data_IF_191760849656
#
_entry.id   IF_191760849656
#
_cell.length_a   1.000
_cell.length_b   1.000
_cell.length_c   1.000
_cell.angle_alpha   90.00
_cell.angle_beta   90.00
_cell.angle_gamma   90.00
#
_symmetry.space_group_name_H-M   'P 1'
#
loop_
_entity.id
_entity.type
_entity.pdbx_description
1 polymer ?
#
# COMPACT_ATOMS: atom_id res chain seq x y z
N UNK A 1 -4.74 17.76 6.00
CA UNK A 1 -4.15 16.54 5.83
C UNK A 1 -5.04 15.27 5.36
N UNK A 2 -6.14 15.03 6.36
CA UNK A 2 -6.60 13.97 6.56
C UNK A 2 -7.95 13.40 5.21
N UNK A 3 -8.13 14.72 4.56
CA UNK A 3 -9.44 15.13 3.93
C UNK A 3 -8.28 14.02 2.15
N UNK A 4 -7.07 14.95 2.57
CA UNK A 4 -6.29 15.13 0.87
C UNK A 4 -5.79 13.28 1.32
N UNK A 5 -5.44 12.60 1.80
CA UNK A 5 -5.06 11.20 1.99
C UNK A 5 -6.73 10.63 1.57
N UNK A 6 -7.78 10.80 2.13
CA UNK A 6 -8.97 10.18 2.02
C UNK A 6 -9.15 10.22 0.52
N UNK A 7 -9.25 11.72 0.05
CA UNK A 7 -9.27 11.42 -1.60
C UNK A 7 -7.95 10.71 -2.52
N UNK A 8 -6.48 10.89 -2.05
CA UNK A 8 -5.74 9.99 -2.45
C UNK A 8 -6.00 8.64 -2.81
N UNK A 9 -6.37 8.39 -1.93
CA UNK A 9 -6.59 6.74 -1.57
C UNK A 9 -8.14 6.31 -1.68
N UNK A 10 -8.99 6.59 -2.44
CA UNK A 10 -10.00 6.53 -2.92
C UNK A 10 -10.36 5.08 -3.28
N UNK A 11 -11.32 4.43 -2.34
CA UNK A 11 -11.66 3.41 -2.45
C UNK A 11 -13.07 2.82 -2.51
N UNK A 12 -13.02 1.51 -2.23
CA UNK A 12 -15.15 1.51 -2.41
C UNK A 12 -15.45 1.60 -0.70
N UNK A 13 -16.24 2.56 -0.97
CA UNK A 13 -16.37 3.75 0.57
C UNK A 13 -17.95 2.42 1.02
N UNK A 14 -17.76 1.36 0.93
CA UNK A 14 -19.04 0.26 1.73
C UNK A 14 -18.17 0.13 2.72
N UNK A 15 -16.89 -0.60 2.55
CA UNK A 15 -16.39 -1.13 3.82
C UNK A 15 -14.46 -0.99 3.59
N UNK A 16 -13.66 -1.44 4.82
CA UNK A 16 -12.24 -1.09 4.98
C UNK A 16 -12.07 -2.52 5.86
N UNK A 17 -10.84 -2.49 6.02
CA UNK A 17 -9.71 -3.69 6.54
C UNK A 17 -9.44 -2.86 7.73
N UNK A 18 -9.74 -3.65 9.12
CA UNK A 18 -9.33 -3.03 10.32
C UNK A 18 -7.97 -4.42 10.74
N UNK A 19 -7.21 -3.81 11.02
CA UNK A 19 -6.12 -4.94 11.60
C UNK A 19 -5.59 -4.31 12.97
N UNK A 20 -4.77 -5.50 13.94
CA UNK A 20 -4.20 -4.87 14.72
C UNK A 20 -3.86 -6.30 14.99
N UNK A 21 -2.29 -5.51 15.91
CA UNK A 21 -1.28 -6.84 15.87
C UNK A 21 -1.33 -7.67 17.50
N UNK A 22 -1.23 -9.26 17.06
CA UNK A 22 -1.38 -9.50 18.19
C UNK A 22 -0.21 -9.80 18.96
N UNK A 23 1.17 -9.24 19.37
CA UNK A 23 2.06 -9.29 19.61
C UNK A 23 2.78 -10.48 19.75
N UNK A 24 2.39 -11.40 18.52
CA UNK A 24 3.18 -12.89 18.48
C UNK A 24 3.87 -12.79 16.86
N UNK A 25 5.04 -13.41 16.56
CA UNK A 25 5.71 -13.55 15.27
C UNK A 25 5.29 -14.98 15.13
N UNK A 26 5.18 -15.31 14.08
CA UNK A 26 4.86 -16.48 13.22
C UNK A 26 6.42 -16.91 12.95
N UNK A 27 6.50 -18.28 12.46
CA UNK A 27 7.36 -19.10 12.33
C UNK A 27 8.42 -18.76 11.74
N UNK A 28 7.85 -17.87 10.63
CA UNK A 28 9.60 -16.82 9.80
C UNK A 28 9.51 -15.62 10.27
N UNK A 29 9.26 -15.91 11.50
CA UNK A 29 9.89 -14.11 12.19
C UNK A 29 8.61 -12.95 11.44
N UNK A 30 7.64 -13.23 10.91
CA UNK A 30 6.79 -12.44 10.46
C UNK A 30 5.39 -11.71 11.73
N UNK A 31 5.01 -10.58 11.84
CA UNK A 31 4.05 -10.15 13.10
C UNK A 31 2.69 -11.07 12.53
N UNK A 32 2.18 -11.23 13.18
CA UNK A 32 0.89 -11.77 13.05
C UNK A 32 -0.15 -10.83 13.39
N UNK A 33 -1.18 -10.67 12.82
CA UNK A 33 -2.16 -9.99 12.81
C UNK A 33 -3.62 -10.16 12.86
N UNK A 34 -4.86 -9.76 13.51
CA UNK A 34 -6.01 -10.29 13.44
C UNK A 34 -6.95 -8.87 12.34
N UNK A 35 -7.24 -9.87 11.32
CA UNK A 35 -7.98 -8.65 10.27
C UNK A 35 -9.56 -8.64 10.72
N UNK A 36 -10.12 -7.95 10.91
CA UNK A 36 -11.46 -7.46 10.49
C UNK A 36 -11.77 -6.69 9.26
N UNK A 37 -12.94 -7.16 8.31
CA UNK A 37 -13.56 -6.16 7.69
C UNK A 37 -14.92 -5.37 8.24
N UNK A 38 -14.45 -3.99 8.37
CA UNK A 38 -15.74 -3.57 8.70
C UNK A 38 -16.45 -3.03 7.72
N UNK A 39 -17.59 -3.00 7.93
CA UNK A 39 -19.04 -2.64 6.87
C UNK A 39 -19.34 -0.85 7.08
N UNK A 40 -18.66 -0.21 7.01
CA UNK A 40 -18.87 1.56 6.97
C UNK A 40 -18.35 1.76 6.05
N UNK A 41 -18.64 3.53 5.91
CA UNK A 41 -17.89 4.21 5.00
C UNK A 41 -15.86 4.66 5.73
N UNK A 42 -15.61 4.34 4.64
CA UNK A 42 -13.98 4.70 4.96
C UNK A 42 -14.18 6.36 4.76
N UNK A 43 -13.68 6.89 6.25
CA UNK A 43 -14.14 8.60 5.92
C UNK A 43 -13.15 9.18 6.48
N UNK A 44 -12.47 10.72 6.90
CA UNK A 44 -11.73 11.31 7.54
C UNK A 44 -10.91 11.30 9.00
N UNK A 45 -12.33 10.87 9.92
CA UNK A 45 -11.99 9.70 11.07
C UNK A 45 -11.52 8.46 11.20
N UNK A 46 -11.72 8.06 10.53
CA UNK A 46 -11.11 6.59 10.36
C UNK A 46 -9.54 6.66 9.74
N UNK A 47 -9.67 7.64 8.53
CA UNK A 47 -8.41 8.28 8.16
C UNK A 47 -7.33 8.85 9.73
N UNK A 48 -7.84 9.55 10.53
CA UNK A 48 -7.45 10.21 11.68
C UNK A 48 -7.18 8.89 12.77
N UNK A 49 -8.04 7.66 12.37
CA UNK A 49 -7.57 6.87 13.83
C UNK A 49 -6.30 6.12 13.34
N UNK A 50 -6.38 5.59 11.78
CA UNK A 50 -5.12 4.98 11.36
C UNK A 50 -3.47 6.25 11.69
N UNK A 51 -3.73 7.20 11.10
CA UNK A 51 -2.68 8.34 11.28
C UNK A 51 -2.12 8.29 12.52
N UNK A 52 -3.45 8.30 13.71
CA UNK A 52 -2.82 8.46 15.11
C UNK A 52 -2.82 6.50 15.88
N UNK A 53 -2.51 5.50 15.24
CA UNK A 53 -2.27 4.43 15.47
C UNK A 53 -3.04 3.76 15.98
N UNK A 54 -4.52 4.22 16.75
CA UNK A 54 -5.45 3.85 17.10
C UNK A 54 -6.03 2.58 16.17
N UNK A 55 -6.21 2.15 14.53
CA UNK A 55 -6.30 1.24 14.39
C UNK A 55 -5.35 1.07 12.69
N UNK A 56 -5.11 0.20 12.75
CA UNK A 56 -4.24 0.24 10.91
C UNK A 56 -5.30 -0.29 10.01
N UNK A 57 -5.60 0.86 8.70
CA UNK A 57 -6.22 0.46 7.99
C UNK A 57 -5.95 -0.11 6.69
N UNK A 58 -6.71 -0.87 5.78
CA UNK A 58 -6.50 -1.56 4.87
C UNK A 58 -7.54 -1.33 3.78
N UNK A 59 -6.88 -1.12 2.55
CA UNK A 59 -7.82 -0.50 1.58
C UNK A 59 -7.83 -1.09 0.52
N UNK A 60 -9.09 -1.33 -0.75
CA UNK A 60 -8.81 -2.02 -1.81
C UNK A 60 -9.00 -0.55 -2.59
N UNK A 61 -8.16 -1.12 -3.90
CA UNK A 61 -8.29 0.75 -4.96
C UNK A 61 -9.65 0.25 -5.77
N UNK A 62 -10.30 -0.99 -6.05
CA UNK A 62 -11.25 -1.20 -6.66
C UNK A 62 -12.47 -0.64 -6.64
N UNK A 63 -12.95 0.23 -7.21
CA UNK A 63 -14.74 0.38 -7.28
C UNK A 63 -15.39 0.39 -8.54
N UNK A 64 -16.59 -0.72 -8.59
CA UNK A 64 -17.11 -0.83 -9.87
C UNK A 64 -16.25 -1.05 -11.20
N UNK A 65 -14.84 -2.03 -10.76
CA UNK A 65 -14.14 -2.41 -11.69
C UNK A 65 -13.43 -1.50 -12.62
N UNK A 66 -13.38 0.01 -11.94
CA UNK A 66 -12.18 1.00 -11.45
C UNK A 66 -11.60 1.59 -10.32
N UNK A 67 -10.17 1.91 -10.59
CA UNK A 67 -9.67 2.68 -9.45
C UNK A 67 -8.86 3.65 -9.82
N UNK A 68 -8.62 4.40 -8.88
CA UNK A 68 -7.83 5.90 -8.83
C UNK A 68 -6.34 5.69 -8.13
N UNK A 69 -6.06 4.21 -7.68
CA UNK A 69 -4.69 4.16 -7.35
C UNK A 69 -4.05 2.50 -7.57
N UNK A 70 -2.67 2.05 -7.73
CA UNK A 70 -2.60 1.06 -7.79
C UNK A 70 -1.00 0.61 -7.01
N UNK A 71 -1.07 -0.20 -6.66
CA UNK A 71 0.32 -1.03 -6.20
C UNK A 71 0.97 -1.79 -6.43
N UNK A 72 2.40 -2.10 -6.07
CA UNK A 72 3.23 -3.23 -6.26
C UNK A 72 3.81 -3.08 -4.95
N UNK A 73 3.66 -4.67 -4.07
CA UNK A 73 4.08 -4.92 -2.82
C UNK A 73 5.26 -5.82 -3.22
N UNK A 74 5.91 -5.21 -2.62
CA UNK A 74 7.50 -5.99 -2.36
C UNK A 74 7.81 -6.23 -0.97
N UNK A 75 7.64 -7.56 -0.82
CA UNK A 75 8.00 -8.48 0.51
C UNK A 75 9.07 -8.94 0.52
N UNK A 76 10.07 -8.45 1.64
CA UNK A 76 11.45 -8.55 1.59
C UNK A 76 11.76 -9.98 2.24
N UNK A 77 11.03 -10.94 2.43
CA UNK A 77 10.88 -12.12 3.17
C UNK A 77 10.66 -13.35 1.55
N UNK A 78 10.76 -12.60 0.32
CA UNK A 78 10.04 -13.36 -0.89
C UNK A 78 11.25 -13.05 -1.69
N UNK A 79 12.38 -12.37 -1.25
CA UNK A 79 13.85 -12.48 -1.73
C UNK A 79 15.25 -12.32 -0.95
N UNK A 80 16.03 -12.97 -1.81
CA UNK A 80 17.68 -13.22 -0.99
C UNK A 80 17.94 -11.81 -0.42
N UNK A 81 18.03 -11.20 -1.49
CA UNK A 81 19.23 -9.73 -1.98
C UNK A 81 17.90 -8.26 -1.66
N UNK A 82 17.14 -8.92 -1.15
CA UNK A 82 16.23 -7.65 -1.12
C UNK A 82 16.85 -5.99 -0.33
N UNK A 83 16.61 -5.48 -1.03
CA UNK A 83 17.42 -3.88 -0.64
C UNK A 83 16.32 -2.51 -1.37
N UNK A 84 15.85 -2.22 -0.29
CA UNK A 84 15.24 -0.68 -0.70
C UNK A 84 15.61 -0.41 -1.75
N UNK A 85 16.91 0.54 -1.22
CA UNK A 85 17.66 1.38 -2.08
C UNK A 85 17.94 1.05 -4.22
N UNK A 86 17.59 -0.37 -4.00
CA UNK A 86 17.81 -0.54 -5.43
C UNK A 86 16.45 -0.63 -6.39
N UNK A 87 15.46 -0.27 -5.66
CA UNK A 87 13.86 -0.11 -5.78
C UNK A 87 13.78 1.34 -6.12
N UNK A 88 13.85 1.78 -5.31
CA UNK A 88 13.88 3.44 -5.33
C UNK A 88 14.98 3.99 -6.35
N UNK A 89 16.15 3.39 -6.45
CA UNK A 89 17.27 3.87 -7.46
C UNK A 89 16.40 3.33 -9.14
N UNK A 90 15.78 2.22 -9.38
CA UNK A 90 15.13 1.87 -10.18
C UNK A 90 13.90 2.51 -10.69
N UNK A 91 13.01 3.05 -9.71
CA UNK A 91 12.31 4.09 -9.86
C UNK A 91 12.40 5.58 -10.66
N UNK A 92 13.48 6.34 -9.39
CA UNK A 92 14.37 6.98 -10.06
C UNK A 92 15.45 7.05 -11.69
N UNK A 93 15.69 6.23 -11.64
CA UNK A 93 16.30 5.95 -12.91
C UNK A 93 16.07 6.09 -13.85
N UNK A 94 14.83 5.08 -14.01
CA UNK A 94 13.85 5.02 -14.93
C UNK A 94 12.79 6.01 -14.91
N UNK A 95 12.49 7.06 -13.94
CA UNK A 95 11.72 7.98 -14.46
C UNK A 95 10.13 7.25 -14.33
N UNK A 96 10.29 6.57 -13.15
CA UNK A 96 8.78 5.69 -12.98
C UNK A 96 7.62 6.24 -12.34
N UNK A 97 6.67 6.64 -12.48
CA UNK A 97 5.73 7.74 -12.14
C UNK A 97 4.91 6.91 -10.95
N UNK A 98 6.04 6.24 -9.85
CA UNK A 98 5.48 5.38 -8.70
C UNK A 98 6.39 6.19 -7.34
N UNK A 99 5.44 6.24 -6.19
CA UNK A 99 5.54 6.95 -5.12
C UNK A 99 6.42 5.53 -4.14
N UNK A 100 7.48 5.28 -3.40
CA UNK A 100 7.55 3.60 -3.01
C UNK A 100 7.57 4.40 -1.46
N UNK A 101 6.87 3.76 -0.73
CA UNK A 101 6.56 3.74 0.80
C UNK A 101 6.96 2.84 1.34
N UNK A 102 7.56 2.57 2.21
CA UNK A 102 7.79 1.58 3.46
C UNK A 102 6.78 1.06 4.37
N UNK A 103 6.66 -0.72 3.93
CA UNK A 103 5.61 -1.13 4.57
C UNK A 103 6.00 -1.64 5.64
N UNK A 104 5.04 -1.81 6.55
CA UNK A 104 5.13 -2.15 7.74
C UNK A 104 5.84 -3.56 7.82
N UNK A 105 6.29 -4.40 7.31
CA UNK A 105 7.14 -5.93 7.14
C UNK A 105 9.00 -5.24 6.74
N UNK A 106 8.80 -4.40 6.71
CA UNK A 106 9.79 -3.76 6.15
C UNK A 106 10.13 -3.86 4.67
N UNK A 107 9.47 -4.40 4.09
CA UNK A 107 9.16 -4.00 1.92
C UNK A 107 9.07 -2.76 1.76
N UNK A 108 8.41 -2.69 0.85
CA UNK A 108 7.50 -2.19 -0.07
C UNK A 108 6.44 -1.66 -0.57
N UNK A 109 5.73 -1.06 -0.66
CA UNK A 109 4.61 -1.01 -1.09
C UNK A 109 4.87 0.64 -2.23
N UNK A 110 4.92 -0.16 -3.51
CA UNK A 110 5.13 0.90 -4.44
C UNK A 110 4.03 1.59 -5.25
N UNK A 111 3.44 2.31 -4.67
CA UNK A 111 2.12 3.27 -5.08
C UNK A 111 2.04 4.00 -6.66
N UNK A 112 1.07 4.02 -7.39
CA UNK A 112 0.74 4.64 -8.58
C UNK A 112 -0.63 5.79 -8.56
N UNK A 113 -0.85 6.72 -8.67
CA UNK A 113 -1.68 7.39 -8.54
C UNK A 113 -2.47 8.22 -10.07
N UNK A 114 -3.51 8.07 -10.23
CA UNK A 114 -4.15 8.44 -10.94
C UNK A 114 -5.31 10.15 -11.16
N UNK A 115 -5.39 10.79 -11.73
CA UNK A 115 -5.94 12.08 -11.82
C UNK A 115 -7.33 11.36 -12.09
N UNK A 116 -8.08 10.51 -13.02
CA UNK A 116 -8.92 9.99 -12.73
C UNK A 116 -9.31 8.32 -12.85
N UNK A 117 -10.56 8.07 -12.47
CA UNK A 117 -10.64 6.67 -12.33
C UNK A 117 -10.11 6.19 -13.84
N UNK A 118 -9.53 4.85 -13.59
CA UNK A 118 -9.05 4.08 -14.76
C UNK A 118 -9.76 2.64 -14.56
N UNK A 119 -9.98 1.72 -15.44
CA UNK A 119 -10.04 0.42 -15.94
C UNK A 119 -8.95 0.17 -14.87
N UNK A 120 -9.53 -1.08 -14.21
CA UNK A 120 -8.92 -2.38 -13.62
C UNK A 120 -8.40 -2.97 -14.08
N UNK A 121 -8.86 -3.46 -15.04
CA UNK A 121 -8.00 -4.83 -15.87
C UNK A 121 -7.15 -4.13 -16.75
N UNK A 122 -6.94 -2.74 -17.65
CA UNK A 122 -6.01 -2.41 -17.85
C UNK A 122 -4.83 -1.52 -16.71
N UNK A 123 -4.70 -1.09 -15.71
CA UNK A 123 -4.35 -0.81 -14.65
C UNK A 123 -2.97 -2.37 -14.12
N UNK A 124 -4.10 -3.12 -13.90
CA UNK A 124 -3.74 -4.52 -13.66
C UNK A 124 -2.69 -4.62 -14.54
N UNK A 125 -2.77 -5.22 -16.00
CA UNK A 125 -2.18 -5.57 -17.11
C UNK A 125 -0.56 -4.57 -17.11
N UNK A 126 -0.87 -3.43 -17.04
CA UNK A 126 0.20 -2.47 -16.92
C UNK A 126 1.39 -2.49 -15.86
N UNK A 127 0.70 -2.57 -14.96
CA UNK A 127 1.46 -2.94 -13.64
C UNK A 127 2.18 -4.46 -14.04
N UNK A 128 1.58 -5.14 -14.06
CA UNK A 128 1.98 -6.99 -14.56
C UNK A 128 3.12 -6.61 -15.05
N UNK A 129 3.26 -6.16 -16.42
CA UNK A 129 4.30 -5.21 -17.26
C UNK A 129 5.65 -4.60 -16.78
N UNK A 130 5.01 -3.96 -15.94
CA UNK A 130 6.35 -3.33 -15.25
C UNK A 130 6.57 -3.46 -14.09
N UNK A 131 6.04 -4.75 -13.21
CA UNK A 131 6.74 -5.47 -12.75
C UNK A 131 7.50 -6.69 -13.09
N UNK A 132 7.16 -7.62 -14.09
CA UNK A 132 7.66 -8.72 -14.62
C UNK A 132 9.40 -7.50 -15.05
N UNK A 133 9.03 -6.71 -15.31
CA UNK A 133 9.98 -6.10 -16.38
C UNK A 133 11.41 -5.31 -14.94
N UNK A 134 10.58 -4.63 -13.58
CA UNK A 134 11.46 -3.78 -12.92
C UNK A 134 11.24 -4.67 -11.46
N UNK A 135 10.71 -5.18 -10.73
CA UNK A 135 10.22 -5.12 -9.70
C UNK A 135 10.35 -6.33 -9.32
N UNK A 136 9.64 -8.01 -10.23
CA UNK A 136 9.32 -8.95 -9.68
C UNK A 136 8.65 -9.57 -8.44
N UNK A 137 8.04 -8.12 -7.93
CA UNK A 137 7.02 -8.44 -6.82
C UNK A 137 6.22 -9.67 -7.31
N UNK A 138 5.59 -10.16 -5.78
CA UNK A 138 4.42 -11.20 -6.01
C UNK A 138 3.19 -10.77 -5.32
N UNK A 139 2.70 -9.60 -5.71
CA UNK A 139 1.16 -9.04 -5.27
C UNK A 139 1.22 -7.64 -6.03
N UNK A 140 0.24 -7.62 -6.76
CA UNK A 140 -0.10 -6.75 -7.40
C UNK A 140 -1.26 -6.13 -7.54
N UNK A 141 -1.61 -4.97 -7.34
CA UNK A 141 -2.94 -4.16 -6.64
C UNK A 141 -3.73 -3.31 -7.98
N UNK A 142 -4.70 -2.74 -8.22
CA UNK A 142 -5.81 -4.19 -8.01
C UNK A 142 -5.86 -5.12 -7.51
N UNK A 143 -6.60 -6.32 -7.05
CA UNK A 143 -6.69 -7.52 -6.72
C UNK A 143 -7.83 -8.07 -5.55
N UNK A 144 -8.14 -8.88 -4.83
CA UNK A 144 -8.84 -9.33 -4.32
C UNK A 144 -8.94 -9.36 -3.07
N UNK A 145 -7.76 -8.41 -2.51
CA UNK A 145 -7.24 -8.08 -1.21
C UNK A 145 -6.83 -6.84 -1.12
N UNK A 146 -7.21 -6.17 0.18
CA UNK A 146 -6.34 -4.97 0.47
C UNK A 146 -5.31 -4.62 0.78
N UNK A 147 -4.28 -3.24 0.43
CA UNK A 147 -3.06 -2.26 0.96
C UNK A 147 -3.20 -2.06 2.54
N UNK A 148 -2.64 -2.41 3.34
CA UNK A 148 -2.01 -1.74 4.07
C UNK A 148 -1.66 -0.44 3.96
N UNK A 149 -2.27 0.44 4.83
CA UNK A 149 -2.11 1.81 4.20
C UNK A 149 -0.59 2.55 4.81
N UNK A 150 -0.20 3.46 4.44
CA UNK A 150 0.88 4.06 4.74
C UNK A 150 0.70 5.04 5.73
N UNK A 151 1.81 5.60 6.55
CA UNK A 151 1.84 6.77 7.89
C UNK A 151 1.25 6.09 9.05
N UNK A 152 0.88 5.01 8.96
CA UNK A 152 0.05 4.27 10.53
C UNK A 152 1.16 4.66 11.59
N UNK A 153 0.30 5.63 12.66
CA UNK A 153 0.97 6.19 13.57
C UNK A 153 1.92 6.84 13.40
N UNK A 154 1.55 7.77 12.76
CA UNK A 154 2.64 9.00 11.87
C UNK A 154 3.52 9.41 12.82
N UNK A 155 3.29 10.20 14.18
CA UNK A 155 4.48 10.30 15.22
C UNK A 155 5.56 9.10 15.29
N UNK A 156 5.15 8.19 15.39
CA UNK A 156 6.57 6.98 15.43
C UNK A 156 6.36 5.80 14.54
N UNK A 157 6.06 5.75 13.69
CA UNK A 157 5.77 5.42 12.06
C UNK A 157 7.07 4.88 11.40
N UNK A 158 7.66 4.65 11.07
CA UNK A 158 8.82 4.00 9.84
C UNK A 158 8.62 4.21 8.12
N UNK A 159 6.33 4.15 8.43
CA UNK A 159 6.14 3.56 6.98
C UNK A 159 5.79 4.99 5.91
N UNK A 160 6.98 5.50 6.32
CA UNK A 160 6.97 6.66 5.14
C UNK A 160 7.53 6.49 3.48
N UNK A 161 6.57 7.62 2.75
CA UNK A 161 7.40 7.66 1.60
C UNK A 161 8.81 8.41 1.26
N UNK A 162 9.68 7.52 0.30
CA UNK A 162 10.95 8.06 -0.02
C UNK A 162 10.91 9.28 -0.90
N UNK A 163 11.62 10.35 -0.34
CA UNK A 163 11.83 11.42 -0.65
C UNK A 163 12.84 11.37 -1.85
N UNK A 164 13.25 12.77 -2.03
CA UNK A 164 14.66 12.81 -2.91
C UNK A 164 15.69 12.85 -2.58
N UNK A 165 15.49 12.88 -1.06
CA UNK A 165 16.82 13.27 -0.28
C UNK A 165 17.12 11.75 0.67
N UNK A 166 16.32 10.81 0.39
CA UNK A 166 16.19 9.79 1.68
C UNK A 166 16.69 8.35 0.55
#
# INVERSE_FOLDING_TARGET
MKEQILELFTSDNSRYLKSSLTGEDDERGKKQAHYSTIHESVTADVWGQHLNGKIRLGLKPEIDGQCKWGCIDVDPNNYKDYSEKKYVQIIKKYKLPFVPVKSKSGGLHIFIFFTEMADVKKVTDKLSEINEQYFLAQEIFPCNKAVNMPYHNMNASMEFAFDENN
#
